data_IF_224613876678
#
_entry.id   IF_224613876678
#
_cell.length_a   1.000
_cell.length_b   1.000
_cell.length_c   1.000
_cell.angle_alpha   90.00
_cell.angle_beta   90.00
_cell.angle_gamma   90.00
#
_symmetry.space_group_name_H-M   'P 1'
#
loop_
_entity.id
_entity.type
_entity.pdbx_description
1 polymer ?
#
# COMPACT_ATOMS: atom_id res chain seq x y z
N UNK A 1 -6.17 8.56 12.92
CA UNK A 1 -7.12 7.73 13.40
C UNK A 1 -8.45 7.37 12.70
N UNK A 2 -9.10 8.18 12.39
CA UNK A 2 -10.89 7.48 11.69
C UNK A 2 -10.08 7.12 10.00
N UNK A 3 -9.58 7.97 9.38
CA UNK A 3 -8.47 7.24 8.45
C UNK A 3 -8.07 6.62 8.02
N UNK A 4 -7.33 6.23 9.28
CA UNK A 4 -6.56 4.83 9.03
C UNK A 4 -7.42 3.90 9.28
N UNK A 5 -8.51 3.85 10.20
CA UNK A 5 -9.44 2.91 10.26
C UNK A 5 -10.51 2.41 8.78
N UNK A 6 -10.37 3.11 8.57
CA UNK A 6 -10.94 3.21 7.06
C UNK A 6 -10.17 2.66 5.98
N UNK A 7 -9.35 3.23 6.27
CA UNK A 7 -7.92 1.98 4.82
C UNK A 7 -7.73 0.67 5.74
N UNK A 8 -8.40 0.33 6.46
CA UNK A 8 -8.41 -0.89 7.42
C UNK A 8 -6.95 -1.22 8.03
N UNK A 9 -6.04 0.00 8.44
CA UNK A 9 -4.78 -0.04 9.27
C UNK A 9 -5.21 -0.08 10.85
N UNK A 10 -4.58 -1.66 11.29
CA UNK A 10 -5.48 -1.73 12.76
C UNK A 10 -4.15 -1.50 13.97
N UNK A 11 -2.97 -0.73 13.34
CA UNK A 11 -1.70 -0.45 14.24
C UNK A 11 -0.90 0.71 13.64
N UNK A 12 -0.33 1.15 14.75
CA UNK A 12 0.28 2.50 14.36
C UNK A 12 1.83 2.44 15.26
N UNK A 13 2.99 2.81 14.86
CA UNK A 13 3.77 2.40 15.58
C UNK A 13 4.29 3.84 16.08
N UNK A 14 4.96 4.85 16.59
CA UNK A 14 4.99 6.18 16.99
C UNK A 14 6.09 6.92 16.90
N UNK A 15 6.49 6.12 15.57
CA UNK A 15 8.36 6.71 14.80
C UNK A 15 8.55 8.01 15.70
N UNK A 16 9.33 8.75 15.48
CA UNK A 16 10.54 7.57 16.91
C UNK A 16 10.38 8.10 18.00
N UNK A 17 9.29 8.88 18.52
CA UNK A 17 9.38 9.33 20.30
C UNK A 17 7.59 9.12 20.64
N UNK A 18 7.75 9.53 22.02
CA UNK A 18 6.20 9.41 22.43
C UNK A 18 5.40 10.75 22.20
N UNK A 19 4.04 10.34 21.40
CA UNK A 19 3.41 11.17 21.16
C UNK A 19 2.45 12.13 22.46
N UNK A 20 1.88 12.83 21.80
CA UNK A 20 0.80 13.72 22.60
C UNK A 20 -0.19 12.97 23.04
N UNK A 21 -0.27 12.76 24.49
CA UNK A 21 -1.06 12.56 25.31
C UNK A 21 -2.74 11.70 24.60
N UNK A 22 -3.05 12.55 24.19
CA UNK A 22 -4.23 12.48 23.38
C UNK A 22 -4.64 11.73 22.25
N UNK A 23 -3.25 11.47 21.66
CA UNK A 23 -4.02 10.37 20.39
C UNK A 23 -3.26 9.03 20.99
N UNK A 24 -3.12 8.60 22.23
CA UNK A 24 -3.01 7.55 22.68
C UNK A 24 -4.41 7.40 23.53
N UNK A 25 -5.13 8.47 24.13
CA UNK A 25 -6.56 8.30 24.28
C UNK A 25 -7.57 8.12 22.69
N UNK A 26 -7.42 8.29 21.49
CA UNK A 26 -7.70 8.02 20.51
C UNK A 26 -8.06 6.94 20.04
N UNK A 27 -6.44 6.35 20.09
CA UNK A 27 -6.26 4.58 19.95
C UNK A 27 -6.99 3.87 20.83
N UNK A 28 -7.16 4.02 21.95
CA UNK A 28 -8.32 3.86 23.11
C UNK A 28 -9.49 3.72 22.39
N UNK A 29 -10.00 4.96 22.53
CA UNK A 29 -11.45 5.19 22.22
C UNK A 29 -11.97 4.39 20.98
N UNK A 30 -11.09 4.57 19.48
CA UNK A 30 -10.87 3.63 18.03
C UNK A 30 -10.73 2.47 17.90
N UNK A 31 -10.01 2.23 18.70
CA UNK A 31 -9.26 0.90 19.13
C UNK A 31 -8.21 0.54 17.60
N UNK A 32 -6.66 1.26 17.96
CA UNK A 32 -5.92 1.08 17.10
C UNK A 32 -4.60 0.20 18.02
N UNK A 33 -3.81 -0.67 17.75
CA UNK A 33 -2.66 -1.37 18.26
C UNK A 33 -1.85 -0.29 18.56
N UNK A 34 -0.51 0.32 19.27
CA UNK A 34 0.04 1.52 19.42
C UNK A 34 1.07 0.29 20.06
N UNK A 35 2.42 0.50 18.93
CA UNK A 35 3.87 -0.11 18.98
C UNK A 35 4.65 1.64 19.76
N UNK A 36 4.51 1.50 20.67
CA UNK A 36 4.94 3.02 21.28
C UNK A 36 6.48 3.24 21.39
N UNK A 37 7.36 4.01 21.29
CA UNK A 37 8.41 4.22 20.86
C UNK A 37 9.15 5.16 21.57
N UNK A 38 9.90 4.88 22.46
CA UNK A 38 10.85 5.98 23.05
C UNK A 38 11.71 6.79 22.47
N UNK A 39 11.95 8.03 23.01
CA UNK A 39 12.81 8.89 22.08
C UNK A 39 14.17 8.96 22.52
N UNK A 40 14.46 7.85 21.48
CA UNK A 40 15.92 7.44 21.54
C UNK A 40 16.35 7.38 19.90
N UNK A 41 17.46 7.76 19.11
CA UNK A 41 17.78 7.93 18.14
C UNK A 41 19.01 8.30 17.88
N UNK A 42 19.98 7.90 17.71
CA UNK A 42 21.42 8.49 17.33
C UNK A 42 21.62 7.71 15.95
N UNK A 43 21.16 7.68 15.06
CA UNK A 43 21.71 7.58 13.33
C UNK A 43 22.80 7.99 13.13
N UNK A 44 23.08 9.50 13.29
CA UNK A 44 24.32 9.91 13.01
C UNK A 44 25.98 9.09 13.73
N UNK A 45 25.19 8.61 14.92
CA UNK A 45 26.72 7.74 15.77
C UNK A 45 25.98 6.51 16.11
N UNK A 46 25.26 5.81 15.56
CA UNK A 46 24.75 4.24 16.37
C UNK A 46 26.32 3.28 17.33
N UNK A 47 26.90 3.89 17.28
CA UNK A 47 28.19 3.50 18.31
C UNK A 47 27.74 3.70 19.73
N UNK A 48 26.69 5.11 19.83
CA UNK A 48 26.43 5.62 21.15
C UNK A 48 25.94 4.63 22.22
N UNK A 49 25.26 3.42 21.48
CA UNK A 49 24.20 2.27 22.30
C UNK A 49 25.21 1.77 23.02
N UNK A 50 26.62 1.50 22.83
CA UNK A 50 27.54 0.69 23.68
C UNK A 50 28.78 1.35 24.56
N UNK A 51 28.19 2.91 24.33
CA UNK A 51 29.03 3.72 25.62
C UNK A 51 28.31 4.04 26.89
N UNK A 52 28.98 3.99 27.54
CA UNK A 52 28.36 3.76 29.11
C UNK A 52 28.20 4.80 29.52
N UNK A 53 28.40 5.97 29.05
CA UNK A 53 28.18 7.50 29.62
C UNK A 53 26.46 7.80 29.20
N UNK A 54 25.78 6.88 27.92
CA UNK A 54 24.66 6.98 26.91
C UNK A 54 23.49 6.14 27.85
N UNK A 55 24.03 4.86 28.85
CA UNK A 55 23.42 3.91 29.12
C UNK A 55 21.93 4.92 30.40
N UNK A 56 22.47 5.65 31.01
CA UNK A 56 21.61 6.29 32.19
C UNK A 56 20.89 7.16 31.17
N UNK A 57 21.09 8.07 30.38
CA UNK A 57 19.83 8.42 29.33
C UNK A 57 18.64 7.84 28.59
N UNK A 58 19.22 6.81 27.93
CA UNK A 58 18.82 5.68 27.23
C UNK A 58 17.76 5.13 28.32
N UNK A 59 18.05 4.61 29.63
CA UNK A 59 17.36 4.03 30.12
C UNK A 59 16.12 4.84 30.61
N UNK A 60 16.82 6.18 31.04
CA UNK A 60 15.42 6.98 31.70
C UNK A 60 14.68 7.44 30.89
N UNK A 61 14.90 7.55 29.36
CA UNK A 61 13.78 8.34 28.69
C UNK A 61 13.06 6.75 27.97
N UNK A 62 13.24 5.70 28.38
CA UNK A 62 12.30 4.44 28.26
C UNK A 62 11.81 4.28 29.50
N UNK A 63 12.43 4.35 30.86
CA UNK A 63 11.31 4.46 31.75
C UNK A 63 10.51 4.95 32.32
N UNK A 64 10.69 5.93 31.46
CA UNK A 64 9.80 7.74 31.51
C UNK A 64 8.86 7.44 31.02
N UNK A 65 8.84 7.05 29.98
CA UNK A 65 7.96 6.89 29.08
C UNK A 65 7.05 5.53 29.47
N UNK A 66 7.71 4.44 29.88
CA UNK A 66 6.59 3.51 30.35
C UNK A 66 5.80 3.68 31.60
N UNK A 67 6.27 4.91 32.53
CA UNK A 67 6.05 4.69 33.36
C UNK A 67 4.51 5.98 33.54
N UNK A 68 4.76 6.83 32.18
CA UNK A 68 3.78 7.38 32.06
C UNK A 68 2.72 6.62 31.43
N UNK A 69 2.79 5.80 30.35
CA UNK A 69 1.94 5.39 29.26
C UNK A 69 1.44 4.49 29.73
N UNK A 70 1.70 3.56 30.70
CA UNK A 70 1.46 2.04 30.69
C UNK A 70 -0.13 1.56 31.50
N UNK A 71 -0.96 2.77 31.48
CA UNK A 71 -2.47 2.37 31.56
C UNK A 71 -2.91 2.30 30.16
N UNK A 72 -2.38 3.09 29.14
CA UNK A 72 -3.09 3.03 27.89
C UNK A 72 -3.26 1.76 27.51
N UNK A 73 -4.57 1.18 26.99
CA UNK A 73 -5.05 0.04 26.52
C UNK A 73 -4.63 -0.34 25.64
N UNK A 74 -4.30 0.33 24.43
CA UNK A 74 -3.73 0.49 23.11
C UNK A 74 -2.68 0.15 22.79
N UNK A 75 -1.60 0.51 23.91
CA UNK A 75 -0.30 -0.16 23.81
C UNK A 75 -0.22 -1.42 23.91
N UNK A 76 0.23 -2.18 22.59
CA UNK A 76 0.61 -3.68 23.48
C UNK A 76 1.86 -4.11 22.97
N UNK A 77 3.21 -2.95 22.84
CA UNK A 77 4.57 -3.04 22.39
C UNK A 77 5.08 -2.52 22.89
N UNK A 78 6.33 -2.18 23.98
CA UNK A 78 7.28 -1.23 24.09
C UNK A 78 8.56 -1.05 23.04
N UNK A 79 8.65 -0.37 22.56
CA UNK A 79 10.24 -0.18 21.46
C UNK A 79 11.43 0.77 21.85
N UNK A 80 12.45 0.41 22.06
CA UNK A 80 13.49 0.81 22.56
C UNK A 80 14.04 2.24 22.34
N UNK A 81 13.21 2.57 20.90
CA UNK A 81 14.03 4.08 20.04
C UNK A 81 14.19 3.12 18.70
N UNK A 82 14.67 3.96 17.57
CA UNK A 82 15.45 3.92 16.90
C UNK A 82 16.93 3.82 16.32
N UNK A 83 17.19 3.25 15.10
CA UNK A 83 18.21 3.22 14.34
C UNK A 83 19.09 4.18 15.26
N UNK A 84 19.94 3.56 16.56
CA UNK A 84 20.63 3.72 17.90
C UNK A 84 21.89 2.41 17.75
N UNK A 85 21.78 1.86 16.62
CA UNK A 85 22.79 0.54 16.76
C UNK A 85 22.58 -0.44 18.50
N UNK A 86 23.28 -1.39 18.34
CA UNK A 86 22.98 -2.95 18.68
C UNK A 86 24.03 -3.16 19.94
N UNK A 87 24.75 -1.87 20.49
CA UNK A 87 24.98 -1.79 21.78
C UNK A 87 24.42 -2.60 23.61
N UNK A 88 24.91 -3.15 24.20
CA UNK A 88 24.97 -3.58 24.94
C UNK A 88 23.65 -2.69 26.25
N UNK A 89 23.76 -1.02 26.42
CA UNK A 89 22.94 -0.45 26.93
C UNK A 89 21.32 -1.17 26.67
N UNK A 90 20.91 -1.33 26.09
CA UNK A 90 19.91 -1.70 25.51
C UNK A 90 19.49 -3.70 26.75
N UNK A 91 20.23 -3.50 26.80
CA UNK A 91 20.04 -4.79 27.59
C UNK A 91 19.72 -4.41 29.25
N UNK A 92 19.99 -3.02 29.67
CA UNK A 92 19.71 -2.55 30.96
C UNK A 92 17.78 -1.81 30.80
N UNK A 93 18.16 -1.08 29.35
CA UNK A 93 16.48 -0.89 28.87
C UNK A 93 15.73 -1.92 29.09
N UNK A 94 16.15 -3.20 28.48
CA UNK A 94 14.98 -4.30 28.76
C UNK A 94 14.64 -4.02 29.87
N UNK A 95 15.46 -4.45 30.86
CA UNK A 95 15.07 -4.49 32.62
C UNK A 95 14.39 -3.09 33.24
N UNK A 96 14.63 -2.11 33.01
CA UNK A 96 14.24 -1.50 33.29
C UNK A 96 12.57 -1.15 33.01
N UNK A 97 12.24 -1.33 31.86
CA UNK A 97 11.10 -1.53 31.19
C UNK A 97 10.19 -2.56 32.01
N UNK A 98 10.88 -3.87 31.80
CA UNK A 98 10.00 -5.12 32.58
C UNK A 98 10.22 -5.11 33.81
N UNK A 99 10.80 -4.21 34.49
CA UNK A 99 10.88 -3.74 36.46
C UNK A 99 9.20 -2.91 36.30
N UNK A 100 8.69 -2.10 35.68
CA UNK A 100 7.86 -1.31 35.24
C UNK A 100 6.57 -1.88 34.45
N UNK A 101 6.67 -2.59 33.75
CA UNK A 101 5.47 -3.55 32.81
C UNK A 101 6.05 -4.86 32.54
N UNK A 102 5.48 -5.93 33.07
CA UNK A 102 5.61 -7.18 32.58
C UNK A 102 4.62 -8.08 31.59
N UNK A 103 3.22 -6.63 31.11
CA UNK A 103 1.86 -7.19 30.71
C UNK A 103 2.11 -6.81 29.17
N UNK A 104 2.88 -6.50 29.04
CA UNK A 104 3.46 -6.14 27.41
C UNK A 104 4.67 -6.60 26.62
N UNK A 105 5.02 -6.79 25.22
CA UNK A 105 5.90 -7.34 24.45
C UNK A 105 6.79 -5.86 24.68
N UNK A 106 8.58 -6.72 24.00
CA UNK A 106 9.43 -5.62 24.17
C UNK A 106 10.02 -5.43 22.58
N UNK A 107 10.29 -4.44 21.89
CA UNK A 107 11.18 -4.62 20.58
C UNK A 107 12.06 -3.15 20.74
N UNK A 108 13.14 -3.89 19.66
CA UNK A 108 13.93 -2.46 19.22
C UNK A 108 14.66 -3.51 18.22
N UNK A 109 14.81 -2.81 16.63
CA UNK A 109 15.17 -3.32 15.93
C UNK A 109 16.35 -3.42 15.60
N UNK A 110 17.41 -2.25 15.83
CA UNK A 110 18.67 -2.00 16.31
C UNK A 110 19.64 -3.66 16.38
N UNK A 111 19.39 -3.80 17.56
CA UNK A 111 19.30 -5.48 17.90
C UNK A 111 18.43 -6.04 19.07
N UNK A 112 17.79 -7.30 18.36
CA UNK A 112 16.51 -8.01 18.61
C UNK A 112 16.89 -8.95 20.17
N UNK A 113 17.68 -8.87 20.23
CA UNK A 113 18.72 -10.31 21.26
C UNK A 113 18.18 -10.07 22.85
N UNK A 114 17.88 -8.34 22.85
CA UNK A 114 17.38 -8.27 24.18
C UNK A 114 15.66 -7.81 24.21
N UNK A 115 14.79 -8.14 23.65
CA UNK A 115 13.16 -8.08 23.01
C UNK A 115 13.05 -9.11 22.88
N UNK A 116 10.91 -9.35 23.08
CA UNK A 116 10.88 -10.33 22.97
C UNK A 116 10.09 -10.42 21.70
N UNK A 117 10.36 -9.35 20.92
CA UNK A 117 9.74 -9.37 19.13
C UNK A 117 11.15 -9.62 18.44
N UNK A 118 11.44 -10.34 17.51
CA UNK A 118 12.54 -9.85 16.50
C UNK A 118 11.92 -9.26 15.10
N UNK A 119 12.83 -7.61 14.87
CA UNK A 119 12.48 -6.76 13.75
C UNK A 119 13.52 -6.99 12.61
N UNK A 120 13.12 -5.55 11.61
CA UNK A 120 13.86 -5.87 10.78
C UNK A 120 13.43 -4.22 10.11
N UNK A 121 14.18 -3.84 9.24
CA UNK A 121 13.85 -2.62 8.94
C UNK A 121 13.80 -2.84 6.97
N UNK A 122 12.75 -2.72 6.20
CA UNK A 122 13.15 -2.66 4.59
C UNK A 122 13.52 -4.17 4.53
N UNK A 123 13.12 -5.25 4.84
CA UNK A 123 13.46 -6.91 5.00
C UNK A 123 12.86 -7.01 3.86
N UNK A 124 14.17 -7.77 2.80
CA UNK A 124 13.13 -7.88 1.36
C UNK A 124 12.17 -9.75 1.66
N UNK A 125 11.53 -9.62 0.25
CA UNK A 125 10.70 -10.63 0.53
C UNK A 125 11.49 -12.23 0.50
N UNK A 126 12.91 -12.18 -0.20
CA UNK A 126 13.24 -13.91 0.19
C UNK A 126 14.26 -13.53 1.70
N UNK A 127 13.99 -12.42 2.32
CA UNK A 127 14.81 -12.21 3.47
C UNK A 127 13.79 -12.55 4.82
N UNK A 128 12.55 -12.60 4.20
CA UNK A 128 11.52 -12.32 5.33
C UNK A 128 10.70 -13.81 4.90
N UNK A 129 10.81 -13.89 3.82
CA UNK A 129 10.03 -15.53 3.77
C UNK A 129 11.36 -17.07 4.34
N UNK A 130 12.39 -16.29 4.28
CA UNK A 130 13.67 -17.55 4.73
C UNK A 130 13.23 -17.09 6.28
N UNK A 131 13.16 -16.22 6.89
CA UNK A 131 12.60 -16.14 8.32
C UNK A 131 11.29 -16.91 8.67
N UNK A 132 10.25 -16.74 8.27
CA UNK A 132 9.08 -17.45 8.28
C UNK A 132 9.23 -18.86 7.88
N UNK A 133 10.44 -19.14 6.97
CA UNK A 133 10.47 -21.13 6.81
C UNK A 133 11.15 -21.49 7.88
N UNK A 134 12.37 -20.88 8.46
CA UNK A 134 13.29 -21.24 9.51
C UNK A 134 12.08 -21.58 10.80
N UNK A 135 11.64 -20.11 10.69
CA UNK A 135 10.81 -20.67 12.56
C UNK A 135 9.86 -21.74 12.23
N UNK A 136 9.30 -21.97 10.99
CA UNK A 136 8.36 -23.49 11.42
C UNK A 136 9.02 -24.53 11.71
N UNK A 137 10.48 -24.51 12.02
CA UNK A 137 11.41 -25.73 12.74
C UNK A 137 11.87 -25.34 13.95
N UNK A 138 11.15 -24.10 14.55
CA UNK A 138 11.22 -23.67 16.03
C UNK A 138 10.09 -24.49 16.77
N UNK A 139 10.51 -24.76 17.88
CA UNK A 139 9.30 -25.20 19.06
C UNK A 139 8.69 -24.14 19.43
N UNK A 140 9.29 -23.37 20.12
CA UNK A 140 8.42 -21.94 20.33
C UNK A 140 9.28 -20.36 19.50
N UNK A 141 8.97 -20.22 18.00
CA UNK A 141 9.37 -19.46 17.37
C UNK A 141 9.33 -17.88 18.12
N UNK A 142 10.12 -17.19 18.45
CA UNK A 142 9.82 -15.60 18.42
C UNK A 142 8.95 -15.21 16.96
N UNK A 143 8.05 -14.02 17.46
CA UNK A 143 7.32 -13.39 16.11
C UNK A 143 8.33 -12.73 15.96
N UNK A 144 8.15 -12.20 14.43
CA UNK A 144 9.15 -10.92 13.72
C UNK A 144 8.32 -9.86 13.25
N UNK A 145 8.06 -9.02 13.25
CA UNK A 145 7.41 -7.58 12.75
C UNK A 145 8.38 -6.97 11.94
N UNK A 146 8.18 -6.35 10.88
CA UNK A 146 8.40 -5.52 10.34
C UNK A 146 8.32 -4.31 10.67
N UNK A 147 9.18 -3.44 11.39
CA UNK A 147 9.03 -2.04 12.23
C UNK A 147 9.27 -1.39 10.91
N UNK A 148 9.37 -0.93 9.99
CA UNK A 148 9.19 -0.18 8.70
C UNK A 148 9.55 -0.89 7.13
N UNK A 149 8.25 -1.53 6.56
CA UNK A 149 8.54 -1.62 5.67
C UNK A 149 8.06 -0.99 4.29
N UNK A 150 7.53 -1.51 2.95
CA UNK A 150 7.08 -0.84 2.13
C UNK A 150 6.95 0.81 1.67
N UNK A 151 8.35 1.53 1.46
CA UNK A 151 8.82 2.87 1.98
C UNK A 151 7.56 3.59 0.60
N UNK A 152 6.83 4.21 1.14
CA UNK A 152 5.60 4.95 0.31
C UNK A 152 6.18 6.51 -0.47
N UNK A 153 7.61 6.81 -0.24
CA UNK A 153 8.31 7.51 -1.16
C UNK A 153 7.31 7.80 -2.83
N UNK A 154 7.04 9.04 -2.92
CA UNK A 154 6.78 9.40 -4.43
C UNK A 154 5.35 8.57 -4.85
N UNK A 155 5.76 7.65 -5.82
CA UNK A 155 5.09 6.80 -6.49
C UNK A 155 5.69 5.32 -6.37
N UNK A 156 5.51 4.86 -5.49
CA UNK A 156 6.02 3.72 -4.72
C UNK A 156 4.87 2.53 -4.22
N UNK A 157 5.32 1.64 -3.48
CA UNK A 157 4.42 0.39 -2.58
C UNK A 157 4.51 -0.51 -3.85
N UNK A 158 4.76 -1.10 -5.23
CA UNK A 158 5.13 -1.66 -5.28
C UNK A 158 5.07 -3.48 -4.57
N UNK A 159 4.71 -4.76 -4.83
CA UNK A 159 4.77 -5.79 -4.54
C UNK A 159 4.31 -6.40 -3.00
N UNK A 160 3.32 -5.27 -2.35
CA UNK A 160 3.02 -5.36 -0.84
C UNK A 160 1.88 -6.51 -0.73
N UNK A 161 1.52 -6.99 -1.76
CA UNK A 161 0.27 -7.79 -1.81
C UNK A 161 1.31 -9.19 -1.34
N UNK A 162 2.28 -9.50 -2.27
CA UNK A 162 3.08 -10.53 -2.54
C UNK A 162 3.57 -10.80 -0.86
N UNK A 163 4.32 -9.78 -0.23
CA UNK A 163 4.78 -9.28 1.10
C UNK A 163 4.08 -10.01 1.96
N UNK A 164 2.87 -9.64 1.83
CA UNK A 164 1.44 -9.59 2.80
C UNK A 164 1.13 -10.93 2.83
N UNK A 165 0.89 -11.39 1.74
CA UNK A 165 0.87 -13.39 1.77
C UNK A 165 1.50 -13.80 2.40
N UNK A 166 2.97 -13.57 2.58
CA UNK A 166 3.96 -13.86 3.54
C UNK A 166 3.55 -14.21 4.88
N UNK A 167 2.91 -12.52 5.13
CA UNK A 167 2.25 -12.44 6.86
C UNK A 167 1.15 -13.45 6.78
N UNK A 168 0.38 -14.20 5.91
CA UNK A 168 -0.87 -14.66 6.11
C UNK A 168 -0.15 -16.18 5.88
N UNK A 169 0.82 -16.19 5.51
CA UNK A 169 1.23 -17.68 5.56
C UNK A 169 2.19 -18.42 6.67
N UNK A 170 2.67 -17.46 7.44
CA UNK A 170 3.56 -17.84 7.94
C UNK A 170 3.13 -17.22 9.62
N UNK A 171 2.89 -18.26 10.76
CA UNK A 171 2.16 -17.55 12.33
C UNK A 171 3.10 -16.77 12.55
N UNK A 172 4.48 -17.19 12.74
CA UNK A 172 5.80 -15.96 13.19
C UNK A 172 5.50 -14.61 12.90
N UNK A 173 5.60 -14.10 11.97
CA UNK A 173 5.86 -12.72 11.11
C UNK A 173 4.61 -12.56 11.07
N UNK A 174 4.25 -11.53 11.88
CA UNK A 174 2.96 -10.65 12.31
C UNK A 174 2.88 -9.45 11.60
N UNK A 175 2.98 -9.11 10.50
CA UNK A 175 2.88 -7.93 9.84
C UNK A 175 4.03 -7.00 9.85
N UNK A 176 3.77 -5.71 9.46
CA UNK A 176 4.47 -5.02 8.70
C UNK A 176 4.25 -3.56 9.25
N UNK A 177 4.82 -2.22 9.55
CA UNK A 177 4.40 -1.26 9.44
C UNK A 177 4.89 -0.29 8.57
N UNK A 178 4.07 -0.03 7.50
CA UNK A 178 4.55 1.18 6.46
C UNK A 178 4.85 2.39 6.32
N UNK A 179 6.15 2.32 6.07
CA UNK A 179 6.93 3.65 5.93
C UNK A 179 6.09 4.67 4.72
N UNK A 180 5.88 5.64 5.19
CA UNK A 180 5.17 6.35 6.40
C UNK A 180 4.05 6.99 6.19
N UNK A 181 3.15 7.57 7.18
CA UNK A 181 1.26 7.91 7.27
C UNK A 181 1.44 8.83 6.03
N UNK A 182 2.23 10.51 6.30
CA UNK A 182 2.05 10.93 5.72
C UNK A 182 3.32 12.12 5.44
N UNK A 183 2.94 12.53 4.20
CA UNK A 183 4.52 13.64 3.71
C UNK A 183 4.19 14.40 4.84
N UNK A 184 5.67 15.05 4.86
CA UNK A 184 6.19 16.17 5.89
C UNK A 184 6.72 17.10 5.03
N UNK A 185 5.35 17.51 4.21
CA UNK A 185 5.58 18.72 3.04
C UNK A 185 5.13 20.21 3.99
N UNK A 186 5.71 21.19 3.74
CA UNK A 186 4.81 22.46 4.31
C UNK A 186 4.27 23.38 3.19
N UNK A 187 3.41 23.80 3.54
CA UNK A 187 2.46 24.32 2.64
C UNK A 187 3.25 26.17 2.70
N UNK A 188 3.64 26.50 1.45
CA UNK A 188 4.28 27.51 1.32
C UNK A 188 3.74 28.85 -0.06
N UNK A 189 3.92 29.69 0.08
CA UNK A 189 3.03 30.61 -0.83
C UNK A 189 3.86 30.94 -2.04
N UNK A 190 3.74 30.37 -3.56
CA UNK A 190 4.33 30.97 -4.60
C UNK A 190 4.90 32.36 -4.88
N UNK A 191 6.20 32.87 -4.91
CA UNK A 191 6.71 33.91 -4.95
C UNK A 191 6.00 34.57 -6.40
N UNK A 192 5.19 36.10 -5.79
CA UNK A 192 4.87 36.92 -7.28
C UNK A 192 3.20 36.52 -7.60
N UNK A 193 2.50 34.99 -7.14
CA UNK A 193 0.97 34.59 -7.05
C UNK A 193 0.40 34.72 -6.09
N UNK A 194 -0.74 35.43 -5.93
CA UNK A 194 -1.70 35.54 -4.62
C UNK A 194 -1.99 34.51 -5.14
N UNK A 195 -2.48 33.72 -3.75
CA UNK A 195 -3.31 32.73 -3.58
C UNK A 195 -2.81 31.61 -4.18
N UNK A 196 -1.89 31.23 -4.69
CA UNK A 196 -0.66 30.08 -5.45
C UNK A 196 0.04 29.44 -4.22
N UNK A 197 -0.53 28.32 -4.21
CA UNK A 197 0.39 27.25 -2.64
C UNK A 197 1.36 26.29 -3.19
N UNK A 198 2.50 26.05 -3.10
CA UNK A 198 3.35 24.33 -2.87
C UNK A 198 3.80 23.97 -2.02
N UNK A 199 3.90 22.49 -2.12
CA UNK A 199 4.41 21.86 -0.95
C UNK A 199 5.68 21.42 -1.16
N UNK A 200 6.58 22.89 0.10
CA UNK A 200 7.92 22.29 0.28
C UNK A 200 8.72 21.53 0.72
N UNK A 201 10.04 21.10 0.58
CA UNK A 201 10.62 20.24 1.21
C UNK A 201 12.01 20.39 1.85
N UNK A 202 12.65 19.93 1.96
CA UNK A 202 14.24 19.83 2.41
C UNK A 202 15.33 21.20 0.88
N UNK A 203 16.34 22.01 1.50
CA UNK A 203 15.79 22.72 0.66
C UNK A 203 15.83 24.18 0.30
N UNK A 204 14.10 24.20 0.22
CA UNK A 204 12.82 25.30 0.16
C UNK A 204 13.15 26.47 1.04
N UNK A 205 13.95 26.30 2.04
CA UNK A 205 13.88 27.26 2.91
C UNK A 205 15.51 27.77 3.66
N UNK A 206 16.39 27.45 2.68
CA UNK A 206 17.57 27.75 2.56
C UNK A 206 18.28 27.07 3.33
N UNK A 207 18.02 25.92 4.19
CA UNK A 207 18.81 25.23 4.90
C UNK A 207 19.56 24.38 4.19
N UNK A 208 20.81 24.32 5.19
CA UNK A 208 21.76 23.24 4.27
C UNK A 208 22.86 23.06 5.36
N UNK A 209 23.37 21.41 5.44
CA UNK A 209 22.61 20.18 4.34
C UNK A 209 21.76 20.43 4.52
N UNK A 210 20.80 19.73 3.35
CA UNK A 210 19.73 18.80 3.56
C UNK A 210 19.75 17.58 2.58
N UNK A 211 18.32 17.06 2.72
CA UNK A 211 17.78 15.86 1.97
C UNK A 211 16.74 15.87 0.86
N UNK A 212 16.80 17.17 0.62
CA UNK A 212 15.52 17.13 -0.40
C UNK A 212 13.87 16.57 -0.16
N UNK A 213 13.38 16.00 -0.84
CA UNK A 213 12.15 15.26 -1.20
C UNK A 213 12.31 13.69 -0.15
N UNK A 214 13.61 13.81 0.54
CA UNK A 214 13.57 12.39 1.39
C UNK A 214 12.12 11.95 2.46
N UNK A 215 11.80 13.27 2.84
CA UNK A 215 10.57 13.66 4.06
C UNK A 215 9.32 13.64 3.33
N UNK A 216 9.09 13.14 1.93
CA UNK A 216 8.20 13.04 1.56
C UNK A 216 7.75 11.43 1.07
N UNK A 217 7.37 10.50 2.56
CA UNK A 217 7.47 9.45 2.25
C UNK A 217 5.98 8.79 2.75
N UNK A 218 5.06 9.55 2.51
CA UNK A 218 3.36 9.40 3.06
C UNK A 218 2.81 8.34 2.19
N UNK A 219 2.12 7.26 2.96
CA UNK A 219 0.67 6.66 2.06
C UNK A 219 -0.64 7.81 2.15
N UNK A 220 -0.46 9.16 2.65
CA UNK A 220 -0.81 10.12 2.28
C UNK A 220 -0.67 11.25 1.60
N UNK A 221 -1.36 12.56 1.31
CA UNK A 221 -0.23 13.45 1.02
C UNK A 221 -0.22 14.42 2.17
N UNK A 222 0.49 15.88 2.29
CA UNK A 222 0.44 16.42 3.72
C UNK A 222 -0.97 17.26 4.02
N UNK A 223 -1.51 17.50 3.00
CA UNK A 223 -3.19 17.99 3.21
C UNK A 223 -4.12 17.14 3.75
N UNK A 224 -3.90 15.78 3.87
CA UNK A 224 -4.56 14.45 4.33
C UNK A 224 -5.22 13.80 2.98
N UNK A 225 -5.32 14.56 1.83
CA UNK A 225 -5.88 13.65 0.42
C UNK A 225 -5.28 12.29 0.17
N UNK A 226 -6.45 11.26 0.14
CA UNK A 226 -5.60 10.03 -0.41
C UNK A 226 -4.61 10.00 -0.99
N UNK A 227 -3.83 9.26 -1.60
CA UNK A 227 -3.03 8.95 -2.65
C UNK A 227 -4.01 7.26 -3.60
N UNK A 228 -3.07 6.88 -4.41
CA UNK A 228 -3.26 5.54 -5.20
C UNK A 228 -2.77 4.51 -3.99
N UNK A 229 -2.06 4.75 -3.40
CA UNK A 229 -1.23 3.67 -2.17
C UNK A 229 -1.89 3.93 -1.12
N UNK A 230 -2.67 4.48 -0.58
CA UNK A 230 -3.76 4.40 0.41
C UNK A 230 -4.90 3.62 -0.19
N UNK A 231 -5.22 3.57 -1.08
CA UNK A 231 -6.54 2.25 -2.28
C UNK A 231 -6.07 1.19 -1.88
N UNK A 232 -4.47 0.86 -2.34
CA UNK A 232 -3.88 -0.30 -2.61
C UNK A 232 -3.81 -0.59 -1.36
N UNK A 233 -3.42 0.03 -0.02
CA UNK A 233 -3.82 -0.64 1.47
C UNK A 233 -4.63 -1.15 1.67
N UNK A 234 -6.11 -0.04 1.25
CA UNK A 234 -7.09 -0.67 1.56
C UNK A 234 -7.68 -2.04 1.07
N UNK A 235 -7.15 -2.01 0.30
CA UNK A 235 -7.58 -3.46 -0.27
C UNK A 235 -6.79 -4.56 0.10
N UNK A 236 -5.41 -4.48 0.25
CA UNK A 236 -4.56 -5.44 0.71
C UNK A 236 -5.14 -5.80 2.68
N UNK A 237 -5.47 -4.77 3.35
CA UNK A 237 -5.70 -4.91 4.35
C UNK A 237 -7.21 -5.38 5.28
N UNK A 238 -7.96 -5.82 4.03
CA UNK A 238 -9.00 -6.45 4.09
C UNK A 238 -9.50 -7.02 5.45
N UNK A 239 -10.80 -7.15 5.65
CA UNK A 239 -11.31 -7.99 6.84
C UNK A 239 -11.50 -9.33 6.10
N UNK A 240 -12.15 -8.81 5.23
CA UNK A 240 -13.15 -10.43 4.41
C UNK A 240 -12.45 -10.62 2.96
N UNK A 241 -11.71 -11.82 2.47
CA UNK A 241 -11.07 -12.14 1.72
C UNK A 241 -12.59 -13.42 0.62
N UNK A 242 -11.94 -13.26 -0.78
CA UNK A 242 -13.33 -13.42 -1.58
C UNK A 242 -12.12 -14.76 -2.63
N UNK A 243 -12.66 -15.73 -2.88
CA UNK A 243 -11.92 -16.17 -4.25
C UNK A 243 -13.07 -17.57 -5.03
N UNK A 244 -12.69 -18.12 -5.79
CA UNK A 244 -13.64 -19.28 -6.63
C UNK A 244 -13.46 -20.43 -6.80
N UNK A 245 -14.09 -21.27 -6.73
CA UNK A 245 -13.90 -22.72 -6.51
C UNK A 245 -14.02 -23.22 -8.46
N UNK A 246 -13.20 -24.18 -8.85
CA UNK A 246 -13.10 -24.62 -10.54
C UNK A 246 -14.69 -24.74 -10.91
N UNK A 247 -15.50 -25.06 -10.24
CA UNK A 247 -17.01 -24.87 -10.73
C UNK A 247 -17.85 -23.69 -11.54
N UNK A 248 -17.06 -22.32 -11.14
CA UNK A 248 -17.39 -21.05 -12.01
C UNK A 248 -18.65 -20.73 -11.15
N UNK A 249 -19.09 -21.32 -9.59
CA UNK A 249 -20.49 -20.87 -9.04
C UNK A 249 -20.20 -20.94 -7.34
N UNK A 250 -19.17 -21.83 -7.17
CA UNK A 250 -19.32 -21.61 -5.34
C UNK A 250 -17.83 -20.73 -5.30
N UNK A 251 -18.36 -19.72 -4.41
CA UNK A 251 -17.39 -18.75 -3.84
C UNK A 251 -16.73 -19.07 -2.53
N UNK A 252 -15.47 -18.93 -2.13
CA UNK A 252 -14.94 -19.20 -1.14
C UNK A 252 -14.89 -18.31 -0.04
N UNK A 253 -15.38 -17.43 1.08
CA UNK A 253 -15.68 -16.44 2.31
C UNK A 253 -14.75 -16.83 3.31
N UNK A 254 -13.56 -15.66 3.73
CA UNK A 254 -12.64 -15.98 4.81
C UNK A 254 -12.77 -14.14 5.19
N UNK A 255 -12.84 -14.53 6.87
CA UNK A 255 -13.10 -13.85 7.73
C UNK A 255 -11.58 -13.82 8.26
N UNK A 256 -11.03 -12.82 8.29
CA UNK A 256 -9.24 -12.68 8.64
C UNK A 256 -9.35 -11.77 9.59
N UNK A 257 -10.50 -11.73 10.46
CA UNK A 257 -10.53 -10.85 12.35
C UNK A 257 -10.29 -11.99 12.88
N UNK A 258 -9.53 -11.87 13.93
CA UNK A 258 -8.82 -12.48 14.69
C UNK A 258 -10.38 -12.68 15.95
N UNK A 259 -10.95 -11.75 16.33
CA UNK A 259 -11.75 -11.34 16.98
C UNK A 259 -13.32 -11.57 17.20
N UNK A 260 -13.48 -11.07 15.94
CA UNK A 260 -15.19 -10.52 15.77
C UNK A 260 -15.58 -11.35 14.73
N UNK A 261 -16.98 -11.42 14.44
CA UNK A 261 -17.49 -11.84 13.26
C UNK A 261 -18.21 -11.31 12.45
N UNK A 262 -18.51 -11.60 11.37
CA UNK A 262 -18.93 -10.40 10.01
C UNK A 262 -20.51 -10.18 10.69
N UNK A 263 -21.23 -10.25 11.49
CA UNK A 263 -22.71 -9.98 11.57
C UNK A 263 -22.97 -8.76 11.80
N UNK A 264 -21.96 -8.26 12.03
CA UNK A 264 -22.01 -6.26 11.78
C UNK A 264 -21.97 -5.34 10.19
N UNK A 265 -21.52 -6.97 9.22
CA UNK A 265 -21.43 -6.52 7.86
C UNK A 265 -22.87 -6.96 7.14
N UNK A 266 -22.92 -6.10 6.20
CA UNK A 266 -23.29 -6.20 4.84
C UNK A 266 -22.47 -7.26 4.20
N UNK A 267 -22.62 -8.50 3.20
CA UNK A 267 -21.76 -9.24 2.20
C UNK A 267 -23.10 -9.17 1.19
N UNK A 268 -22.50 -8.22 0.10
CA UNK A 268 -23.58 -8.02 -1.51
C UNK A 268 -22.82 -8.54 -2.17
N UNK A 269 -23.33 -8.77 -3.03
CA UNK A 269 -22.26 -9.17 -4.95
C UNK A 269 -23.19 -8.72 -5.90
N UNK A 270 -22.88 -8.37 -6.99
CA UNK A 270 -23.28 -7.87 -8.23
C UNK A 270 -22.42 -8.44 -9.51
N UNK A 271 -23.41 -9.02 -10.63
CA UNK A 271 -23.20 -9.45 -12.03
C UNK A 271 -22.85 -8.43 -12.71
N UNK A 272 -21.73 -8.55 -13.27
CA UNK A 272 -21.44 -7.11 -14.53
C UNK A 272 -21.10 -7.64 -15.64
N UNK A 273 -21.95 -7.46 -16.52
CA UNK A 273 -21.75 -7.75 -18.27
C UNK A 273 -20.85 -6.67 -18.87
N UNK A 274 -19.49 -6.48 -19.23
CA UNK A 274 -19.09 -5.16 -19.56
C UNK A 274 -18.92 -4.66 -19.08
N UNK A 275 -18.88 -4.32 -17.67
CA UNK A 275 -18.74 -2.94 -16.54
C UNK A 275 -20.11 -2.86 -16.26
N UNK A 276 -21.11 -3.81 -16.81
CA UNK A 276 -22.44 -2.85 -16.25
C UNK A 276 -23.67 -3.79 -15.88
N UNK A 277 -24.01 -3.73 -14.56
CA UNK A 277 -24.83 -4.25 -13.61
C UNK A 277 -26.03 -5.39 -14.24
N UNK A 278 -26.26 -6.79 -14.24
CA UNK A 278 -27.19 -7.45 -14.72
C UNK A 278 -27.96 -8.41 -13.59
N UNK A 279 -27.14 -8.25 -12.24
CA UNK A 279 -27.62 -9.08 -10.93
C UNK A 279 -26.72 -8.43 -10.18
N UNK A 280 -27.90 -8.57 -8.81
CA UNK A 280 -27.34 -8.00 -8.01
C UNK A 280 -28.16 -9.40 -6.85
N UNK A 281 -27.19 -9.58 -5.43
CA UNK A 281 -27.73 -10.07 -4.65
C UNK A 281 -27.09 -9.91 -2.94
N UNK A 282 -27.94 -10.06 -2.05
CA UNK A 282 -27.26 -10.17 -0.55
C UNK A 282 -27.11 -11.57 -0.02
N UNK A 283 -26.29 -11.47 0.32
CA UNK A 283 -25.38 -13.22 0.98
C UNK A 283 -26.03 -13.24 2.72
N UNK A 284 -26.99 -13.81 3.00
CA UNK A 284 -27.32 -14.13 4.53
C UNK A 284 -26.27 -14.81 5.15
N UNK A 285 -25.22 -14.58 5.32
CA UNK A 285 -24.03 -15.50 5.87
C UNK A 285 -23.42 -14.40 7.18
N UNK A 286 -22.85 -15.30 8.08
CA UNK A 286 -22.34 -14.56 8.98
C UNK A 286 -20.80 -15.70 9.19
N UNK A 287 -19.68 -15.10 9.04
CA UNK A 287 -18.33 -15.92 9.07
C UNK A 287 -17.80 -15.65 10.90
N UNK A 288 -17.55 -16.01 11.96
CA UNK A 288 -17.06 -16.71 12.49
C UNK A 288 -15.52 -16.26 12.71
N UNK A 289 -14.89 -15.45 13.38
CA UNK A 289 -12.89 -15.19 13.38
C UNK A 289 -12.61 -16.32 12.39
N UNK A 290 -11.82 -16.02 11.73
CA UNK A 290 -10.70 -16.67 11.32
C UNK A 290 -11.54 -18.28 10.39
N UNK A 291 -13.51 -18.22 10.21
CA UNK A 291 -13.84 -18.98 9.53
C UNK A 291 -14.04 -18.75 7.94
N UNK A 292 -13.60 -19.86 6.89
CA UNK A 292 -13.65 -19.24 5.50
C UNK A 292 -14.98 -20.96 5.40
N UNK A 293 -16.43 -20.48 4.44
CA UNK A 293 -16.87 -20.52 4.36
C UNK A 293 -16.93 -20.92 2.83
N UNK A 294 -18.11 -21.86 2.41
CA UNK A 294 -18.60 -22.35 0.78
C UNK A 294 -19.82 -21.51 0.55
N UNK A 295 -20.13 -20.93 -0.44
CA UNK A 295 -21.21 -20.04 -0.68
C UNK A 295 -21.11 -20.22 -2.53
N UNK A 296 -22.27 -21.58 -2.78
CA UNK A 296 -22.95 -21.73 -4.33
C UNK A 296 -23.82 -19.96 -4.07
N UNK A 297 -23.75 -19.61 -5.64
CA UNK A 297 -24.68 -18.36 -6.18
C UNK A 297 -25.72 -19.10 -7.16
N UNK A 298 -26.73 -20.00 -6.76
CA UNK A 298 -27.59 -21.07 -7.43
C UNK A 298 -28.30 -20.03 -8.89
N UNK A 299 -28.62 -18.81 -8.32
CA UNK A 299 -29.58 -18.06 -9.46
C UNK A 299 -28.35 -17.09 -10.16
N UNK A 300 -27.00 -17.19 -11.00
CA UNK A 300 -26.50 -16.20 -11.55
C UNK A 300 -27.48 -16.12 -13.21
N UNK A 301 -27.14 -14.92 -12.96
CA UNK A 301 -28.21 -14.33 -14.86
C UNK A 301 -27.51 -15.17 -15.58
N UNK A 302 -28.37 -15.44 -16.80
CA UNK A 302 -27.51 -15.59 -18.18
C UNK A 302 -26.85 -15.06 -19.13
N UNK A 303 -25.68 -15.63 -18.89
CA UNK A 303 -24.45 -15.15 -19.67
C UNK A 303 -24.53 -15.75 -20.62
N UNK A 304 -25.38 -15.20 -22.03
CA UNK A 304 -25.97 -15.55 -22.84
C UNK A 304 -24.54 -15.22 -24.35
N UNK A 305 -24.15 -14.15 -23.51
CA UNK A 305 -23.61 -12.93 -24.71
C UNK A 305 -21.81 -13.20 -24.63
N UNK A 306 -21.71 -14.61 -25.94
CA UNK A 306 -20.37 -15.22 -26.10
C UNK A 306 -19.30 -13.66 -25.64
N UNK A 307 -19.39 -12.99 -26.64
CA UNK A 307 -18.71 -11.70 -26.67
C UNK A 307 -18.71 -10.73 -25.70
N UNK A 308 -19.11 -10.43 -24.76
CA UNK A 308 -19.24 -10.01 -23.43
C UNK A 308 -17.72 -10.77 -22.30
N UNK A 309 -17.49 -9.92 -21.69
CA UNK A 309 -16.76 -10.15 -20.25
C UNK A 309 -18.02 -10.11 -18.99
N UNK A 310 -17.85 -11.19 -18.39
CA UNK A 310 -18.56 -11.46 -17.18
C UNK A 310 -17.71 -11.40 -15.70
N UNK A 311 -17.44 -10.43 -14.59
CA UNK A 311 -17.70 -10.69 -13.78
C UNK A 311 -18.55 -10.45 -12.32
N UNK A 312 -17.94 -11.08 -11.20
CA UNK A 312 -18.93 -10.77 -10.05
C UNK A 312 -18.14 -9.92 -9.23
N UNK A 313 -18.76 -9.07 -8.34
CA UNK A 313 -18.26 -8.03 -7.47
C UNK A 313 -18.88 -7.89 -6.41
N UNK A 314 -17.96 -8.85 -5.22
CA UNK A 314 -17.79 -8.22 -3.90
C UNK A 314 -17.87 -7.58 -3.24
N UNK A 315 -19.01 -7.07 -2.18
CA UNK A 315 -18.91 -5.80 -1.55
C UNK A 315 -19.46 -5.87 -0.40
N UNK A 316 -18.15 -5.62 0.87
CA UNK A 316 -18.73 -5.85 2.31
C UNK A 316 -18.67 -4.48 2.71
N UNK A 317 -19.88 -4.85 3.58
CA UNK A 317 -20.16 -2.53 4.07
C UNK A 317 -20.62 -2.56 5.72
N UNK A 318 -20.73 -1.24 6.51
CA UNK A 318 -20.99 -1.52 7.48
C UNK A 318 -22.82 -1.40 7.68
N UNK A 319 -23.51 -2.25 8.09
CA UNK A 319 -24.58 -2.50 8.47
C UNK A 319 -25.19 -0.98 9.47
N UNK A 320 -24.17 -0.54 10.55
CA UNK A 320 -24.22 0.64 11.10
C UNK A 320 -23.26 1.65 11.00
N UNK A 321 -23.99 2.75 11.55
CA UNK A 321 -22.49 3.78 11.58
C UNK A 321 -21.88 3.38 12.84
N UNK A 322 -20.16 3.45 12.35
CA UNK A 322 -19.23 3.42 14.01
C UNK A 322 -18.74 4.43 14.63
N UNK A 323 -17.97 4.60 15.23
CA UNK A 323 -17.40 5.73 15.36
C UNK A 323 -16.58 6.23 14.35
N UNK A 324 -15.90 5.25 13.39
CA UNK A 324 -15.01 6.09 12.66
C UNK A 324 -15.66 5.51 11.19
N UNK A 325 -16.57 5.71 10.72
CA UNK A 325 -17.21 5.40 9.27
C UNK A 325 -18.96 5.48 9.56
N UNK A 326 -19.33 5.70 8.59
CA UNK A 326 -20.96 5.61 8.50
C UNK A 326 -21.39 4.55 8.27
N UNK A 327 -22.81 3.97 8.40
CA UNK A 327 -23.65 2.84 7.37
C UNK A 327 -23.45 2.76 6.40
N UNK A 328 -23.14 1.45 5.74
CA UNK A 328 -22.77 1.79 4.27
C UNK A 328 -21.41 1.99 3.65
N UNK A 329 -20.66 1.98 5.04
CA UNK A 329 -19.08 2.03 4.39
C UNK A 329 -18.23 0.82 3.96
N UNK A 330 -17.90 0.80 2.55
CA UNK A 330 -17.34 -0.39 1.93
C UNK A 330 -15.67 -0.83 2.76
N UNK A 331 -16.01 -1.78 3.45
CA UNK A 331 -15.07 -2.23 4.39
C UNK A 331 -13.43 -3.04 3.60
N UNK A 332 -14.10 -3.92 2.54
CA UNK A 332 -13.82 -5.19 1.74
C UNK A 332 -14.46 -4.91 0.58
N UNK A 333 -13.50 -5.44 -0.86
CA UNK A 333 -14.55 -5.89 -1.92
C UNK A 333 -13.51 -6.61 -2.92
N UNK A 334 -14.28 -8.01 -3.89
CA UNK A 334 -13.34 -8.42 -4.31
C UNK A 334 -13.72 -8.30 -5.86
N UNK A 335 -13.09 -8.52 -7.38
CA UNK A 335 -14.10 -8.96 -8.50
C UNK A 335 -13.26 -10.06 -8.74
N UNK A 336 -13.65 -10.70 -9.44
CA UNK A 336 -13.87 -12.13 -9.93
C UNK A 336 -14.16 -12.67 -11.42
N UNK A 337 -13.64 -12.88 -12.38
CA UNK A 337 -14.19 -12.89 -13.32
C UNK A 337 -14.31 -14.54 -14.08
N UNK A 338 -16.07 -14.16 -14.07
CA UNK A 338 -16.41 -15.54 -14.27
C UNK A 338 -16.74 -16.12 -15.67
N UNK A 339 -16.29 -14.93 -16.68
CA UNK A 339 -16.25 -15.45 -17.79
C UNK A 339 -15.75 -14.73 -18.99
N UNK A 340 -14.88 -15.11 -19.82
CA UNK A 340 -13.68 -14.46 -20.85
C UNK A 340 -14.52 -13.84 -22.13
N UNK A 341 -14.72 -12.78 -22.44
CA UNK A 341 -15.03 -12.58 -23.66
C UNK A 341 -14.40 -13.16 -25.23
N UNK A 342 -15.02 -14.17 -25.45
CA UNK A 342 -14.53 -14.81 -27.23
C UNK A 342 -14.93 -13.39 -28.19
N UNK A 343 -14.41 -12.57 -28.28
CA UNK A 343 -14.62 -11.77 -29.55
C UNK A 343 -14.66 -13.06 -30.75
N UNK A 344 -15.59 -12.75 -31.62
CA UNK A 344 -15.15 -12.76 -33.48
C UNK A 344 -14.39 -12.73 -33.74
N UNK A 345 -13.77 -13.34 -34.64
CA UNK A 345 -12.50 -12.63 -35.73
C UNK A 345 -13.27 -11.60 -36.32
N UNK A 346 -13.53 -10.31 -36.32
CA UNK A 346 -13.54 -9.07 -36.86
C UNK A 346 -12.96 -9.49 -37.97
N UNK A 347 -13.73 -9.28 -39.25
CA UNK A 347 -13.53 -9.99 -40.69
C UNK A 347 -14.41 -8.29 -41.45
N UNK A 348 -13.59 -7.12 -41.31
CA UNK A 348 -14.14 -6.03 -42.14
C UNK A 348 -14.37 -6.80 -43.36
N UNK A 349 -15.49 -6.20 -43.86
CA UNK A 349 -16.24 -6.70 -45.58
C UNK A 349 -15.36 -5.45 -46.17
N UNK A 350 -14.37 -5.87 -46.90
CA UNK A 350 -13.11 -5.05 -47.70
C UNK A 350 -14.66 -4.51 -48.68
N UNK A 351 -14.81 -3.40 -48.50
CA UNK A 351 -15.66 -2.44 -49.20
C UNK A 351 -15.06 -1.36 -49.04
N UNK A 352 -14.28 -0.70 -51.16
CA UNK A 352 -13.65 0.33 -51.21
C UNK A 352 -12.43 0.28 -51.56
N UNK A 353 -11.80 1.16 -52.49
CA UNK A 353 -10.66 0.87 -52.72
C UNK A 353 -9.92 1.90 -52.28
N UNK A 354 -8.77 0.79 -51.16
CA UNK A 354 -7.91 2.33 -50.67
C UNK A 354 -6.77 2.73 -51.70
N UNK A 355 -6.45 4.28 -51.54
CA UNK A 355 -5.84 4.52 -52.94
C UNK A 355 -4.51 4.95 -52.18
N UNK A 356 -3.30 4.30 -52.56
CA UNK A 356 -1.98 4.49 -52.16
C UNK A 356 -0.94 4.84 -53.31
N UNK A 357 -0.69 6.15 -53.01
CA UNK A 357 0.06 7.46 -53.36
C UNK A 357 2.13 7.40 -53.23
N UNK A 358 2.87 6.98 -53.94
CA UNK A 358 4.18 7.29 -53.12
C UNK A 358 4.14 8.80 -54.06
N UNK A 359 4.82 9.48 -52.65
CA UNK A 359 5.05 10.87 -53.20
C UNK A 359 6.80 11.10 -52.70
N UNK A 360 7.27 11.11 -53.27
CA UNK A 360 8.77 11.33 -52.82
C UNK A 360 8.92 10.55 -51.36
N UNK A 361 9.39 11.18 -50.52
CA UNK A 361 9.41 10.13 -49.11
C UNK A 361 8.21 10.08 -48.49
N UNK A 362 7.06 10.41 -48.72
CA UNK A 362 5.70 9.90 -48.54
C UNK A 362 4.82 9.00 -49.05
N UNK A 363 4.37 7.91 -48.55
CA UNK A 363 3.24 7.08 -48.70
C UNK A 363 1.97 7.49 -48.11
N UNK A 364 1.45 7.70 -49.27
CA UNK A 364 -0.12 7.82 -48.75
C UNK A 364 -1.13 7.33 -48.92
N UNK A 365 -1.88 6.97 -48.25
CA UNK A 365 -3.01 5.65 -48.08
C UNK A 365 -4.30 6.50 -47.51
N UNK A 366 -5.37 6.34 -48.20
CA UNK A 366 -6.77 6.90 -48.03
C UNK A 366 -7.72 6.89 -48.93
N UNK A 367 -8.68 7.09 -48.36
CA UNK A 367 -10.21 6.73 -49.49
C UNK A 367 -11.54 7.66 -48.94
N UNK A 368 -12.01 8.64 -49.64
CA UNK A 368 -13.14 9.42 -49.45
C UNK A 368 -12.35 10.70 -47.90
N UNK A 369 -12.88 10.80 -46.92
CA UNK A 369 -12.50 11.69 -46.14
C UNK A 369 -11.62 11.33 -45.01
N UNK A 370 -10.79 10.15 -45.27
CA UNK A 370 -9.45 9.87 -44.24
C UNK A 370 -8.29 9.85 -45.60
N UNK A 371 -7.53 10.45 -44.63
CA UNK A 371 -5.41 10.11 -45.56
C UNK A 371 -4.99 10.00 -44.06
N UNK A 372 -3.88 8.83 -44.94
CA UNK A 372 -3.04 8.85 -43.54
C UNK A 372 -1.34 8.36 -44.26
N UNK A 373 -0.78 9.92 -43.77
CA UNK A 373 0.73 9.77 -44.64
C UNK A 373 2.04 9.22 -43.46
N UNK A 374 2.82 8.03 -44.53
CA UNK A 374 3.96 7.40 -43.75
C UNK A 374 4.93 7.89 -44.50
N UNK A 375 6.19 8.71 -43.70
CA UNK A 375 7.88 8.82 -44.44
C UNK A 375 8.40 7.52 -44.29
N UNK A 376 9.51 6.97 -45.65
CA UNK A 376 9.59 6.13 -45.52
C UNK A 376 11.12 6.34 -44.92
N UNK A 377 11.84 7.55 -44.74
CA UNK A 377 13.18 7.69 -44.37
C UNK A 377 12.74 7.60 -42.86
N UNK A 378 11.68 7.85 -42.07
CA UNK A 378 11.33 7.93 -40.84
C UNK A 378 10.39 6.33 -40.13
N UNK A 379 10.06 6.06 -41.41
CA UNK A 379 9.05 4.97 -41.54
C UNK A 379 7.90 4.67 -40.06
N UNK A 380 7.91 5.42 -39.97
CA UNK A 380 6.37 6.09 -39.26
C UNK A 380 5.59 6.96 -39.48
N UNK A 381 4.46 6.65 -39.32
CA UNK A 381 3.16 7.61 -39.34
C UNK A 381 3.49 8.94 -39.20
N UNK A 382 3.16 9.79 -40.12
CA UNK A 382 3.83 11.57 -39.71
C UNK A 382 2.01 12.46 -39.66
N UNK A 383 1.47 11.51 -40.23
CA UNK A 383 -0.07 12.48 -40.74
C UNK A 383 -1.16 11.44 -40.73
N UNK A 384 -2.28 12.03 -40.03
CA UNK A 384 -3.05 11.46 -40.30
C UNK A 384 -4.27 12.51 -40.25
N UNK A 385 -5.13 12.61 -41.30
CA UNK A 385 -6.25 13.37 -41.56
C UNK A 385 -7.81 12.44 -41.74
N UNK A 386 -8.67 13.45 -41.14
CA UNK A 386 -10.24 12.81 -41.32
C UNK A 386 -10.79 14.50 -41.55
N UNK A 387 -11.97 14.56 -42.91
CA UNK A 387 -12.59 15.36 -42.94
C UNK A 387 -11.59 16.65 -42.73
N UNK A 388 -10.81 16.18 -43.49
CA UNK A 388 -9.75 17.60 -43.55
C UNK A 388 -8.87 18.18 -42.07
N UNK A 389 -9.09 17.38 -41.26
CA UNK A 389 -8.64 17.85 -39.66
C UNK A 389 -7.36 17.04 -39.37
N UNK A 390 -6.61 17.13 -39.01
CA UNK A 390 -5.41 16.68 -38.70
C UNK A 390 -5.85 15.90 -37.40
N UNK A 391 -5.35 14.76 -37.31
CA UNK A 391 -5.40 13.96 -35.63
C UNK A 391 -3.92 13.68 -35.00
N UNK A 392 -3.31 13.95 -35.76
CA UNK A 392 -1.74 13.67 -34.57
C UNK A 392 -1.07 15.20 -34.84
N UNK A 393 -0.68 15.59 -33.96
CA UNK A 393 0.21 16.94 -33.90
C UNK A 393 1.89 16.56 -34.34
N UNK A 394 2.10 15.26 -34.23
CA UNK A 394 3.87 14.96 -34.30
C UNK A 394 3.94 13.32 -35.31
N UNK A 395 4.59 12.85 -35.60
CA UNK A 395 4.71 11.69 -35.96
C UNK A 395 4.64 10.71 -34.70
N UNK A 396 4.20 9.34 -35.04
CA UNK A 396 4.13 8.78 -34.51
C UNK A 396 5.67 7.92 -33.74
N UNK A 397 6.44 7.70 -32.45
CA UNK A 397 7.32 7.10 -32.30
C UNK A 397 7.24 6.21 -31.24
N UNK A 398 8.39 5.09 -31.21
CA UNK A 398 8.41 4.44 -29.99
C UNK A 398 8.93 4.81 -28.99
N UNK A 399 8.15 5.13 -27.57
CA UNK A 399 8.93 5.54 -26.30
C UNK A 399 8.87 4.28 -25.37
N UNK A 400 10.30 4.08 -24.96
CA UNK A 400 10.24 3.48 -23.94
C UNK A 400 10.96 3.82 -22.77
N UNK A 401 10.22 4.90 -22.56
CA UNK A 401 11.13 6.00 -21.47
C UNK A 401 9.66 6.06 -20.21
N UNK A 402 10.17 6.66 -19.18
CA UNK A 402 9.00 6.78 -18.61
C UNK A 402 9.76 7.99 -17.81
N UNK A 403 9.06 9.04 -17.02
CA UNK A 403 9.55 9.77 -15.98
C UNK A 403 10.21 9.21 -14.66
N UNK A 404 11.29 9.30 -14.54
CA UNK A 404 12.06 8.14 -13.60
C UNK A 404 10.96 8.96 -11.86
N UNK A 405 10.42 7.87 -11.34
CA UNK A 405 9.85 8.11 -9.95
C UNK A 405 10.85 7.76 -8.97
N UNK A 406 10.53 8.36 -7.32
CA UNK A 406 11.58 8.57 -6.24
C UNK A 406 12.78 6.99 -5.76
N UNK A 407 12.03 5.83 -6.56
CA UNK A 407 12.61 4.84 -6.43
C UNK A 407 13.56 4.75 -7.80
N UNK A 408 13.47 5.11 -8.87
CA UNK A 408 14.22 5.35 -10.30
C UNK A 408 15.72 6.22 -9.70
N UNK A 409 16.02 6.71 -9.09
CA UNK A 409 16.86 7.32 -8.50
C UNK A 409 18.60 7.51 -8.74
N UNK A 410 18.41 5.89 -8.01
CA UNK A 410 19.87 5.27 -8.85
C UNK A 410 20.15 5.01 -9.88
N UNK A 411 18.97 4.69 -10.65
CA UNK A 411 19.27 4.00 -12.13
C UNK A 411 19.02 4.98 -13.50
N UNK A 412 18.87 6.62 -12.73
CA UNK A 412 18.74 7.58 -13.31
C UNK A 412 20.00 8.18 -14.19
N UNK A 413 21.37 8.20 -13.78
CA UNK A 413 22.18 8.19 -14.37
C UNK A 413 22.80 7.06 -15.19
N UNK A 414 22.06 6.26 -15.34
CA UNK A 414 22.10 5.10 -16.37
C UNK A 414 21.50 5.14 -17.48
N UNK A 415 20.10 5.17 -17.45
CA UNK A 415 18.94 5.80 -18.57
C UNK A 415 19.72 7.12 -19.28
N UNK A 416 19.87 7.97 -18.62
CA UNK A 416 20.82 9.13 -19.01
C UNK A 416 22.07 9.10 -20.15
N UNK A 417 22.95 7.81 -19.40
CA UNK A 417 24.05 7.82 -20.54
C UNK A 417 23.67 6.77 -21.36
N UNK A 418 22.35 5.85 -21.60
CA UNK A 418 21.75 5.04 -22.49
C UNK A 418 21.10 5.94 -23.77
N UNK A 419 20.81 7.50 -23.08
CA UNK A 419 20.15 8.00 -24.51
C UNK A 419 18.55 8.11 -24.52
N UNK A 420 18.61 6.95 -22.97
CA UNK A 420 16.84 6.74 -23.14
C UNK A 420 16.34 8.38 -22.63
N UNK A 421 15.90 8.76 -23.56
CA UNK A 421 14.86 10.18 -22.66
C UNK A 421 13.65 10.52 -23.91
#
# INVERSE_FOLDING_TARGET
>A
VKTMKRLNINAVRTSHYPNNPYFYDLCNKYGLYVLAEANVETHGNMGLSGVELFRRPMIERNHNHVKWMRNQVSIFMWSYGNESGGGNNFEQVEKAIKALDSTRLTHYEGNSQWSDVSSTMYGSFDRIKQIGESRLKERNPRPHIQCENSHAMGNAMGNVREMFNLYEQYPSLTGEFIWDWKDQSLKMPVAGKLNDYYWAYGGDFGDQPNDGSFCTNGVIFADYTLSAKSYQTKKIYQPVDFSMKEDGNTFLLKNKLAFKSTEDLDIQYTILEEGKVIGKGLLDIHLSPGETKEVAIEELPDMDKKEAEYFIRFSVTQKEATWWAEAGYEVASEQIQLREAVKPVYRLPVEGNLSVTEEGDAIVIGEGDFKVTFSREQGTLIRYTHDGVDLISSPLQLNLFRLPTENDKAQTALWDNMGIR
#
